data_IF_512878955253
#
_entry.id   IF_512878955253
#
_cell.length_a   1.000
_cell.length_b   1.000
_cell.length_c   1.000
_cell.angle_alpha   90.00
_cell.angle_beta   90.00
_cell.angle_gamma   90.00
#
_symmetry.space_group_name_H-M   'P 1'
#
loop_
_entity.id
_entity.type
_entity.pdbx_description
1 polymer ?
#
# COMPACT_ATOMS: atom_id res chain seq x y z
N UNK A 1 12.73 -7.33 -10.50
CA UNK A 1 11.89 -6.93 -9.16
C UNK A 1 11.51 -5.32 -9.86
N UNK A 2 9.91 -5.67 -9.55
CA UNK A 2 8.85 -4.22 -9.86
C UNK A 2 8.87 -4.13 -9.05
N UNK A 3 8.52 -2.15 -8.46
CA UNK A 3 8.11 -1.99 -7.27
C UNK A 3 7.13 -0.83 -7.55
N UNK A 4 6.62 -0.78 -6.69
CA UNK A 4 5.18 0.63 -6.85
C UNK A 4 5.38 1.14 -5.70
N UNK A 5 5.47 2.63 -5.02
CA UNK A 5 5.14 3.17 -3.99
C UNK A 5 3.90 4.57 -4.40
N UNK A 6 3.26 4.11 -3.55
CA UNK A 6 1.83 4.90 -3.17
C UNK A 6 2.24 5.99 -2.18
N UNK A 7 1.86 7.26 -2.00
CA UNK A 7 1.43 8.56 -1.50
C UNK A 7 0.18 8.97 -1.23
N UNK A 8 -0.22 9.28 0.26
CA UNK A 8 -1.05 10.40 0.06
C UNK A 8 -1.05 10.64 1.84
N UNK A 9 -2.09 10.43 2.25
CA UNK A 9 -2.24 10.54 3.73
C UNK A 9 -3.00 9.81 4.52
N UNK A 10 -2.65 9.74 5.71
CA UNK A 10 -4.15 8.45 7.17
C UNK A 10 -4.99 9.04 6.44
N UNK A 11 -6.11 7.91 6.33
CA UNK A 11 -7.60 8.00 6.25
C UNK A 11 -7.90 8.61 4.08
N UNK A 12 -6.90 8.95 3.46
CA UNK A 12 -6.86 8.74 2.17
C UNK A 12 -7.04 7.26 1.36
N UNK A 13 -6.86 5.89 1.90
CA UNK A 13 -6.77 4.94 1.49
C UNK A 13 -5.79 4.15 0.45
N UNK A 14 -4.48 5.03 1.02
CA UNK A 14 -2.91 4.76 0.42
C UNK A 14 -2.85 3.16 0.66
N UNK A 15 -2.86 3.24 2.24
CA UNK A 15 -2.50 1.60 2.76
C UNK A 15 -3.43 0.55 1.71
N UNK A 16 -4.61 0.55 1.71
CA UNK A 16 -5.41 -0.37 0.94
C UNK A 16 -5.54 -0.55 -0.36
N UNK A 17 -5.17 0.74 -0.94
CA UNK A 17 -4.71 0.58 -2.46
C UNK A 17 -3.34 -0.11 -3.04
N UNK A 18 -2.47 -0.16 -1.85
CA UNK A 18 -1.18 -0.73 -2.08
C UNK A 18 -1.36 -2.32 -1.77
N UNK A 19 -2.47 -2.76 -0.77
CA UNK A 19 -2.86 -4.21 -0.25
C UNK A 19 -3.65 -4.73 -1.32
N UNK A 20 -4.67 -3.86 -2.02
CA UNK A 20 -5.53 -4.54 -3.35
C UNK A 20 -4.47 -4.78 -4.66
N UNK A 21 -3.53 -3.70 -4.42
CA UNK A 21 -2.46 -3.96 -5.74
C UNK A 21 -1.55 -5.59 -5.57
N UNK A 22 -1.14 -5.33 -4.12
CA UNK A 22 -0.79 -7.24 -3.98
C UNK A 22 -1.78 -7.93 -4.13
N UNK A 23 -2.57 -7.89 -3.60
CA UNK A 23 -3.95 -9.25 -3.92
C UNK A 23 -3.88 -9.25 -5.31
N UNK A 24 -4.24 -8.29 -6.28
CA UNK A 24 -4.62 -8.45 -7.62
C UNK A 24 -2.94 -8.99 -8.65
N UNK A 25 -1.92 -8.89 -8.01
CA UNK A 25 -0.66 -9.64 -8.12
C UNK A 25 -0.56 -10.74 -8.18
N UNK A 26 -1.09 -11.62 -6.55
CA UNK A 26 -1.20 -12.92 -6.30
C UNK A 26 -1.90 -13.62 -6.82
N UNK A 27 -3.06 -13.48 -6.90
CA UNK A 27 -4.20 -13.90 -7.87
C UNK A 27 -3.75 -14.20 -9.74
N UNK A 28 -3.11 -13.56 -10.19
CA UNK A 28 -2.09 -13.50 -11.00
C UNK A 28 -1.07 -14.33 -11.42
N UNK A 29 -1.30 -15.12 -10.12
CA UNK A 29 0.02 -16.28 -9.76
C UNK A 29 1.36 -15.64 -9.91
N UNK A 30 1.63 -14.45 -9.47
CA UNK A 30 3.14 -13.38 -9.10
C UNK A 30 2.94 -13.31 -7.78
N UNK A 31 4.58 -13.59 -7.33
CA UNK A 31 5.21 -13.35 -6.03
C UNK A 31 4.57 -11.19 -6.04
N UNK A 32 4.27 -11.48 -4.45
CA UNK A 32 3.59 -9.86 -4.78
C UNK A 32 3.61 -9.91 -2.79
N UNK A 33 3.89 -8.48 -2.63
CA UNK A 33 4.29 -7.89 -0.92
C UNK A 33 3.75 -6.55 -0.97
N UNK A 34 2.89 -6.54 0.05
CA UNK A 34 2.74 -5.08 0.00
C UNK A 34 2.85 -4.44 2.03
N UNK A 35 3.61 -3.41 1.99
CA UNK A 35 4.12 -2.68 3.09
C UNK A 35 3.85 -1.79 3.74
N UNK A 36 3.83 -1.02 4.21
CA UNK A 36 3.39 0.30 4.49
C UNK A 36 4.33 1.03 5.31
N UNK A 37 4.63 2.54 5.61
CA UNK A 37 5.42 2.89 5.92
C UNK A 37 5.30 4.01 6.66
N UNK A 38 4.53 4.68 7.62
CA UNK A 38 4.08 5.14 8.56
C UNK A 38 4.18 5.64 10.24
N UNK A 39 3.57 6.81 10.81
CA UNK A 39 4.05 6.94 11.86
C UNK A 39 3.34 6.48 13.03
N UNK A 40 2.80 6.92 14.38
CA UNK A 40 1.87 6.50 15.27
C UNK A 40 0.43 7.23 14.44
N UNK A 41 0.70 8.25 13.93
CA UNK A 41 -0.82 9.28 13.79
C UNK A 41 -1.73 8.94 12.62
N UNK A 42 -3.42 8.61 12.97
CA UNK A 42 -4.00 7.78 12.37
C UNK A 42 -4.40 8.33 11.23
N UNK A 43 -5.06 10.09 11.57
CA UNK A 43 -5.77 10.66 10.50
C UNK A 43 -4.32 12.00 9.88
N UNK A 44 -4.82 12.20 8.00
CA UNK A 44 -3.80 13.32 7.68
C UNK A 44 -2.62 13.52 8.13
N UNK A 45 -1.69 11.86 8.55
CA UNK A 45 -0.45 11.92 8.48
C UNK A 45 -0.04 11.56 7.29
N UNK A 46 1.45 12.16 6.71
CA UNK A 46 1.98 11.26 5.20
C UNK A 46 2.03 9.69 5.36
N UNK A 47 1.35 9.20 4.53
CA UNK A 47 1.96 7.87 4.10
C UNK A 47 2.49 7.92 3.13
#
# INVERSE_FOLDING_TARGET
>A
MFQVRIHGRGGQGVVTAAEMLSIAAFEEGRHAQAFPSFGSERTGAPV
#
